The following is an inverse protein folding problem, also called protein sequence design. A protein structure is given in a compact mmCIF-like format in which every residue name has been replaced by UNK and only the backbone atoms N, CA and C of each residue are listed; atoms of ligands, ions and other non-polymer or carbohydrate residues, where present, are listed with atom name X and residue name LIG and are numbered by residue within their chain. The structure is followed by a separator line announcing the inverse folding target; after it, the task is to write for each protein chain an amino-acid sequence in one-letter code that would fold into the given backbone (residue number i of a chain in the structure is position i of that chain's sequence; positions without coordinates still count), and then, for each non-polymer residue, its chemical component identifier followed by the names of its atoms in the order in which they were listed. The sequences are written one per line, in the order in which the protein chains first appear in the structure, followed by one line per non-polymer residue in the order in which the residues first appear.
data_IF_251008241956
#
_entry.id   IF_251008241956
#
_cell.length_a   1.000
_cell.length_b   1.000
_cell.length_c   1.000
_cell.angle_alpha   90.00
_cell.angle_beta   90.00
_cell.angle_gamma   90.00
#
_symmetry.space_group_name_H-M   'P 1'
#
loop_
_entity.id
_entity.type
_entity.pdbx_description
1 polymer ?
#
# COMPACT_ATOMS: atom_id res chain seq x y z
N UNK A 1 -6.79 -2.86 11.02
CA UNK A 1 -5.50 -3.88 11.20
C UNK A 1 -4.77 -3.77 10.80
N UNK A 2 -3.40 -3.64 11.35
CA UNK A 2 -2.07 -3.40 11.16
C UNK A 2 -0.99 -3.87 10.33
N UNK A 3 -0.73 -3.68 9.51
CA UNK A 3 0.18 -5.00 8.61
C UNK A 3 1.71 -4.73 8.46
N UNK A 4 2.45 -5.38 9.11
CA UNK A 4 4.14 -5.01 9.12
C UNK A 4 4.88 -4.73 7.52
N UNK A 5 6.07 -4.35 8.08
CA UNK A 5 7.07 -4.12 6.88
C UNK A 5 6.97 -6.00 6.31
N UNK A 6 7.68 -6.77 7.23
CA UNK A 6 7.83 -7.75 6.56
C UNK A 6 6.64 -8.74 6.19
N UNK A 7 5.32 -8.40 6.22
CA UNK A 7 4.09 -8.77 5.72
C UNK A 7 4.41 -8.34 4.61
N UNK A 8 4.41 -6.98 4.74
CA UNK A 8 4.20 -5.90 3.16
C UNK A 8 5.09 -6.51 2.20
N UNK A 9 6.21 -6.72 2.65
CA UNK A 9 7.49 -7.36 1.80
C UNK A 9 6.95 -8.68 1.25
N UNK A 10 6.31 -9.88 2.38
CA UNK A 10 6.02 -11.08 1.49
C UNK A 10 4.75 -10.96 0.42
N UNK A 11 3.71 -9.64 0.63
CA UNK A 11 2.79 -9.61 -0.06
C UNK A 11 3.39 -9.38 -1.68
N UNK A 12 3.96 -8.14 -1.67
CA UNK A 12 4.98 -7.62 -2.43
C UNK A 12 5.66 -8.96 -3.57
N UNK A 13 6.23 -9.54 -3.04
CA UNK A 13 7.18 -11.04 -3.46
C UNK A 13 6.46 -11.64 -4.09
N UNK A 14 5.26 -12.04 -3.44
CA UNK A 14 4.47 -12.80 -4.11
C UNK A 14 3.70 -11.94 -5.47
N UNK A 15 3.72 -11.27 -5.06
CA UNK A 15 3.39 -10.07 -6.58
C UNK A 15 4.21 -9.93 -7.20
N UNK A 16 5.46 -10.33 -7.16
CA UNK A 16 6.34 -9.91 -8.25
C UNK A 16 6.87 -8.41 -8.02
N UNK A 17 6.57 -7.61 -7.37
CA UNK A 17 6.93 -6.46 -6.74
C UNK A 17 8.14 -5.88 -7.09
N UNK A 18 9.02 -5.25 -8.21
CA UNK A 18 10.16 -4.62 -8.34
C UNK A 18 10.76 -3.84 -7.29
N UNK A 19 11.45 -4.33 -6.13
CA UNK A 19 11.38 -3.08 -5.06
C UNK A 19 12.57 -2.05 -5.75
N UNK A 20 13.36 -2.12 -6.79
CA UNK A 20 13.91 -1.16 -7.31
C UNK A 20 13.64 0.14 -8.20
N UNK A 21 12.08 -0.16 -8.12
CA UNK A 21 11.17 0.93 -8.61
C UNK A 21 10.12 1.48 -8.18
N UNK A 22 9.79 0.20 -6.65
CA UNK A 22 8.56 0.81 -5.70
C UNK A 22 9.37 0.91 -4.68
N UNK A 23 9.48 1.80 -3.84
CA UNK A 23 9.75 2.30 -2.49
C UNK A 23 8.57 0.98 -1.35
N UNK A 24 9.68 0.18 -0.59
CA UNK A 24 9.09 -0.15 0.63
C UNK A 24 8.30 -0.04 1.37
N UNK A 25 8.31 1.38 1.95
CA UNK A 25 8.00 2.35 2.85
C UNK A 25 6.44 2.61 2.12
N UNK A 26 6.20 3.14 0.99
CA UNK A 26 5.05 3.60 0.04
C UNK A 26 4.09 2.41 0.06
N UNK A 27 4.87 1.05 -0.50
CA UNK A 27 4.24 0.15 -0.26
C UNK A 27 3.55 -0.54 0.78
N UNK A 28 4.24 -0.26 2.07
CA UNK A 28 3.96 -0.56 3.20
C UNK A 28 2.86 0.28 3.80
N UNK A 29 2.77 1.63 3.93
CA UNK A 29 1.92 2.70 4.14
C UNK A 29 0.50 2.49 3.43
N UNK A 30 0.58 2.39 2.32
CA UNK A 30 -0.67 1.68 0.94
C UNK A 30 -1.27 0.73 1.63
N UNK A 31 -0.13 -0.26 2.36
CA UNK A 31 -0.91 -1.36 2.16
C UNK A 31 -1.78 -1.26 3.51
N UNK A 32 -1.22 -0.89 4.41
CA UNK A 32 -1.80 -0.14 5.71
C UNK A 32 -3.37 0.38 5.32
N UNK A 33 -3.26 1.50 4.83
CA UNK A 33 -4.26 2.27 3.96
C UNK A 33 -5.58 1.84 3.61
N UNK A 34 -5.22 1.07 2.82
CA UNK A 34 -6.39 -0.04 1.52
C UNK A 34 -6.68 -0.93 2.46
N UNK A 35 -6.22 -1.77 3.63
CA UNK A 35 -6.59 -2.84 4.45
C UNK A 35 -7.27 -2.25 5.41
N UNK A 36 -8.01 -1.24 5.68
CA UNK A 36 -9.02 -0.89 6.58
C UNK A 36 -10.00 -0.18 5.99
N UNK A 37 -9.64 -0.34 4.53
CA UNK A 37 -10.95 -0.80 3.44
C UNK A 37 -11.20 -1.65 3.30
N UNK A 38 -11.68 -2.73 3.93
CA UNK A 38 -11.91 -4.41 4.20
C UNK A 38 -12.88 -4.47 3.33
N UNK A 39 -13.83 -3.78 3.00
CA UNK A 39 -14.84 -4.36 2.21
C UNK A 39 -15.22 -4.34 0.60
N UNK A 40 -13.64 -3.54 0.37
CA UNK A 40 -13.76 -3.61 -1.01
C UNK A 40 -12.23 -4.76 -1.79
N UNK A 41 -11.83 -5.79 -0.56
CA UNK A 41 -10.69 -6.28 -0.66
C UNK A 41 -11.02 -7.45 0.32
N UNK A 42 -11.99 -7.56 0.35
CA UNK A 42 -12.88 -9.04 1.72
C UNK A 42 -11.32 -9.20 2.45
N UNK A 43 -10.80 -8.37 2.90
CA UNK A 43 -9.13 -8.69 3.57
C UNK A 43 -8.20 -9.51 2.91
N UNK A 44 -8.37 -9.49 1.79
CA UNK A 44 -7.14 -9.98 1.18
C UNK A 44 -6.08 -9.43 0.62
N UNK A 45 -4.64 -9.48 1.36
CA UNK A 45 -3.62 -9.19 1.10
C UNK A 45 -3.22 -8.69 0.00
N UNK A 46 -3.62 -10.18 -1.10
CA UNK A 46 -3.46 -9.51 -2.72
C UNK A 46 -3.91 -8.96 -3.68
N UNK A 47 -5.36 -8.96 -2.91
CA UNK A 47 -6.25 -7.69 -3.68
C UNK A 47 -5.64 -6.48 -3.10
N UNK A 48 -5.76 -6.25 -2.03
CA UNK A 48 -4.89 -4.83 -1.86
C UNK A 48 -4.02 -4.58 -1.82
N UNK A 49 -2.78 -5.40 -1.66
CA UNK A 49 -1.34 -5.18 -2.45
C UNK A 49 -1.65 -4.39 -4.20
N UNK A 50 -2.76 -5.51 -4.97
CA UNK A 50 -2.50 -4.67 -5.99
C UNK A 50 -2.90 -3.57 -6.50
N UNK A 51 -3.98 -2.57 -5.38
CA UNK A 51 -4.23 -1.91 -5.59
C UNK A 51 -3.69 -0.71 -5.06
N UNK A 52 -2.69 -0.88 -4.09
CA UNK A 52 -1.12 -0.37 -3.74
C UNK A 52 -0.53 0.14 -4.93
N UNK A 53 0.06 -1.20 -5.69
CA UNK A 53 0.77 -1.39 -6.57
C UNK A 53 0.03 0.11 -7.80
N UNK A 54 -1.28 -0.43 -8.43
CA UNK A 54 -2.04 0.48 -9.03
C UNK A 54 -1.98 1.81 -8.63
N UNK A 55 -2.28 2.22 -7.99
CA UNK A 55 -1.55 3.85 -7.29
C UNK A 55 0.07 4.15 -7.42
N UNK A 56 0.83 3.33 -6.41
CA UNK A 56 2.38 3.79 -7.32
C UNK A 56 2.97 3.70 -7.85
N UNK A 57 2.06 3.13 -9.39
CA UNK A 57 2.36 3.34 -11.07
C UNK A 57 1.77 4.83 -11.70
N UNK A 58 1.13 5.28 -10.77
CA UNK A 58 0.56 6.64 -11.26
C UNK A 58 1.57 7.81 -10.86
N UNK A 59 1.71 7.62 -9.23
CA UNK A 59 2.76 8.59 -8.26
C UNK A 59 3.59 7.51 -7.02
N UNK A 60 4.50 7.87 -7.54
CA UNK A 60 5.55 6.89 -6.56
C UNK A 60 5.40 7.05 -5.11
N UNK A 61 5.39 8.78 -4.33
CA UNK A 61 5.15 9.01 -3.26
C UNK A 61 3.69 9.13 -2.94
N UNK A 62 2.80 8.17 -3.81
CA UNK A 62 0.99 8.31 -3.23
C UNK A 62 0.82 8.85 -2.14
N UNK A 63 0.92 7.51 -1.29
CA UNK A 63 0.66 7.62 0.08
C UNK A 63 1.13 8.79 1.01
N UNK A 64 2.50 8.73 0.67
CA UNK A 64 3.01 10.14 1.24
C UNK A 64 2.03 11.34 1.34
N UNK A 65 1.74 11.44 -0.27
CA UNK A 65 0.88 12.51 -0.56
C UNK A 65 -0.45 12.68 -0.30
N UNK A 66 -1.22 11.94 0.63
CA UNK A 66 -2.41 11.37 1.23
C UNK A 66 -2.22 11.61 2.60
N UNK A 67 -1.11 11.10 3.35
CA UNK A 67 -1.16 11.22 4.49
C UNK A 67 -0.97 13.18 4.70
N UNK A 68 -0.60 13.93 3.51
CA UNK A 68 -0.15 15.44 4.27
C UNK A 68 -1.19 15.84 4.02
N UNK A 69 -2.95 15.33 3.39
CA UNK A 69 -3.73 15.94 2.55
C UNK A 69 -4.79 15.92 3.97
N UNK A 70 -4.98 14.17 4.28
CA UNK A 70 -5.45 14.08 5.91
C UNK A 70 -5.09 14.48 6.97
N UNK A 71 -3.81 14.98 7.26
CA UNK A 71 -3.33 15.85 7.98
C UNK A 71 -3.56 17.34 8.22
N UNK A 72 -3.93 17.64 6.88
CA UNK A 72 -4.33 19.16 6.74
C UNK A 72 -6.21 18.99 6.72
N UNK A 73 -7.09 18.25 7.04
CA UNK A 73 -8.19 18.16 7.19
C UNK A 73 -8.65 17.79 8.20
N UNK A 74 -7.52 17.77 9.52
CA UNK A 74 -8.62 17.91 10.94
C UNK A 74 -8.41 19.05 11.15
#
# INVERSE_FOLDING_TARGET
MRITKSQAIRVGNKLGVDWKKVDIKEFTMGMNVELEHKDVTEGSYEKTGKIVLAHLREWDDYYSRLKVMEKGSR
#
